data_IF_022428320718
#
_entry.id   IF_022428320718
#
_cell.length_a   1.000
_cell.length_b   1.000
_cell.length_c   1.000
_cell.angle_alpha   90.00
_cell.angle_beta   90.00
_cell.angle_gamma   90.00
#
_symmetry.space_group_name_H-M   'P 1'
#
loop_
_entity.id
_entity.type
_entity.pdbx_description
1 polymer ?
#
# COMPACT_ATOMS: atom_id res chain seq x y z
N UNK A 1 9.47 -6.63 -31.14
CA UNK A 1 8.05 -6.19 -30.88
C UNK A 1 7.98 -5.48 -29.69
N UNK A 2 7.87 -4.10 -29.38
CA UNK A 2 7.53 -3.26 -28.23
C UNK A 2 6.48 -2.98 -27.99
N UNK A 3 5.95 -3.80 -27.31
CA UNK A 3 4.78 -3.76 -26.46
C UNK A 3 4.41 -2.23 -26.09
N UNK A 4 3.49 -1.74 -26.82
CA UNK A 4 3.06 -0.37 -25.94
C UNK A 4 2.47 -0.09 -25.07
N UNK A 5 2.89 0.25 -23.69
CA UNK A 5 2.57 0.67 -22.54
C UNK A 5 1.30 1.75 -22.37
N UNK A 6 0.19 1.36 -22.07
CA UNK A 6 -1.03 2.75 -22.30
C UNK A 6 -1.45 2.20 -20.62
N UNK A 7 -1.65 3.64 -19.79
CA UNK A 7 -1.77 4.12 -19.07
C UNK A 7 -3.30 4.01 -18.82
N UNK A 8 -4.43 3.17 -18.30
CA UNK A 8 -5.75 3.44 -18.21
C UNK A 8 -6.26 3.86 -17.22
N UNK A 9 -6.32 5.38 -17.11
CA UNK A 9 -6.42 6.12 -15.50
C UNK A 9 -7.31 5.47 -15.00
N UNK A 10 -8.68 4.92 -15.14
CA UNK A 10 -9.94 4.74 -14.77
C UNK A 10 -9.27 3.56 -13.76
N UNK A 11 -9.20 2.39 -14.20
CA UNK A 11 -9.03 1.04 -13.69
C UNK A 11 -7.96 1.23 -12.99
N UNK A 12 -6.77 2.38 -12.98
CA UNK A 12 -5.55 2.78 -12.02
C UNK A 12 -6.19 2.91 -10.68
N UNK A 13 -6.78 4.29 -10.75
CA UNK A 13 -7.48 4.87 -9.61
C UNK A 13 -8.30 4.16 -9.01
N UNK A 14 -9.16 3.42 -10.09
CA UNK A 14 -9.97 2.46 -9.03
C UNK A 14 -9.18 1.26 -8.18
N UNK A 15 -8.21 1.33 -8.55
CA UNK A 15 -7.65 -0.31 -8.14
C UNK A 15 -6.59 0.69 -6.76
N UNK A 16 -6.19 1.83 -6.78
CA UNK A 16 -5.21 2.26 -6.13
C UNK A 16 -6.36 2.52 -4.72
N UNK A 17 -7.37 3.27 -5.00
CA UNK A 17 -8.66 3.55 -4.12
C UNK A 17 -9.26 2.19 -3.53
N UNK A 18 -9.21 1.27 -4.19
CA UNK A 18 -9.98 -0.14 -4.01
C UNK A 18 -8.67 -0.64 -2.27
N UNK A 19 -7.46 -0.42 -2.88
CA UNK A 19 -6.07 -0.66 -2.03
C UNK A 19 -6.43 -0.24 -0.93
N UNK A 20 -6.53 1.11 -0.71
CA UNK A 20 -6.31 2.09 -0.07
C UNK A 20 -7.24 1.43 1.01
N UNK A 21 -8.57 1.82 0.70
CA UNK A 21 -9.91 1.99 1.72
C UNK A 21 -9.81 0.26 2.52
N UNK A 22 -9.40 -0.87 1.61
CA UNK A 22 -8.64 -2.46 1.85
C UNK A 22 -7.51 -1.65 3.25
N UNK A 23 -6.50 -1.75 2.87
CA UNK A 23 -5.39 -0.89 4.14
C UNK A 23 -5.96 -0.33 5.01
N UNK A 24 -7.04 0.60 4.96
CA UNK A 24 -7.55 1.35 6.01
C UNK A 24 -8.53 1.12 7.04
N UNK A 25 -9.20 -0.42 6.68
CA UNK A 25 -9.87 -1.42 6.99
C UNK A 25 -9.47 -2.61 7.87
N UNK A 26 -7.68 -2.54 7.64
CA UNK A 26 -7.56 -3.64 8.09
C UNK A 26 -6.99 -3.37 9.58
N UNK A 27 -7.58 -4.60 10.15
CA UNK A 27 -7.57 -4.60 11.56
C UNK A 27 -6.04 -5.20 12.28
N UNK A 28 -5.19 -4.20 12.85
CA UNK A 28 -4.08 -4.09 13.28
C UNK A 28 -3.48 -4.85 14.80
N UNK A 29 -5.04 -4.94 15.38
CA UNK A 29 -4.85 -5.53 16.59
C UNK A 29 -5.66 -6.91 16.65
N UNK A 30 -4.16 -7.91 16.91
CA UNK A 30 -4.59 -9.16 17.32
C UNK A 30 -5.77 -9.51 18.98
N UNK A 31 -5.52 -9.13 19.88
CA UNK A 31 -6.07 -9.33 20.74
C UNK A 31 -5.75 -8.45 22.24
N UNK A 32 -6.74 -8.38 22.71
CA UNK A 32 -6.42 -7.70 24.11
C UNK A 32 -5.20 -8.03 25.06
N UNK A 33 -4.34 -7.36 25.66
CA UNK A 33 -3.28 -7.97 26.48
C UNK A 33 -4.19 -8.57 27.40
N UNK A 34 -3.57 -9.81 28.00
CA UNK A 34 -4.11 -10.89 29.43
C UNK A 34 -3.30 -9.78 30.45
N UNK A 35 -3.81 -9.33 31.30
CA UNK A 35 -3.74 -8.38 32.54
C UNK A 35 -3.78 -9.28 33.56
N UNK A 36 -2.86 -9.26 35.08
CA UNK A 36 -2.78 -9.32 36.08
C UNK A 36 -1.63 -10.48 36.88
N UNK A 37 -1.88 -11.06 37.80
CA UNK A 37 -0.68 -11.31 37.90
C UNK A 37 -0.75 -13.23 37.61
N UNK A 38 -1.58 -13.58 36.81
CA UNK A 38 -0.82 -14.82 36.09
C UNK A 38 0.63 -15.50 35.76
N UNK A 39 1.36 -16.26 36.23
CA UNK A 39 2.66 -16.05 35.57
C UNK A 39 2.66 -17.24 34.76
N UNK A 40 1.80 -17.94 34.30
CA UNK A 40 1.56 -19.16 33.51
C UNK A 40 2.65 -18.75 32.24
N UNK A 41 3.54 -19.49 31.48
CA UNK A 41 4.67 -18.87 30.27
C UNK A 41 3.75 -18.65 29.15
N UNK A 42 2.48 -19.59 29.55
CA UNK A 42 1.16 -19.22 28.35
C UNK A 42 0.89 -17.76 27.79
N UNK A 43 0.62 -17.16 28.90
CA UNK A 43 0.10 -15.75 29.24
C UNK A 43 1.34 -14.97 28.78
N UNK A 44 2.72 -15.06 29.48
CA UNK A 44 3.42 -13.99 28.37
C UNK A 44 3.85 -14.51 26.53
N UNK A 45 3.78 -16.10 26.79
CA UNK A 45 3.63 -16.38 25.25
C UNK A 45 2.74 -15.73 24.28
N UNK A 46 1.28 -15.53 24.87
CA UNK A 46 0.30 -14.94 24.02
C UNK A 46 0.24 -13.47 23.79
N UNK A 47 1.20 -12.77 24.79
CA UNK A 47 1.17 -11.61 24.96
C UNK A 47 2.41 -11.13 23.99
N UNK A 48 3.49 -12.01 24.08
CA UNK A 48 4.56 -11.92 23.11
C UNK A 48 3.73 -11.72 21.93
N UNK A 49 3.13 -12.57 21.55
CA UNK A 49 2.93 -12.76 20.22
C UNK A 49 1.64 -12.02 19.77
N UNK A 50 0.95 -11.02 20.66
CA UNK A 50 -0.16 -10.48 20.21
C UNK A 50 1.00 -8.86 19.55
N UNK A 51 2.05 -8.62 20.18
CA UNK A 51 3.48 -7.28 20.52
C UNK A 51 3.88 -7.92 18.81
N UNK A 52 4.40 -9.11 18.57
CA UNK A 52 4.78 -9.50 17.21
C UNK A 52 3.91 -8.88 16.12
N UNK A 53 2.46 -9.59 16.74
CA UNK A 53 1.76 -9.51 15.43
C UNK A 53 1.15 -7.86 15.05
N UNK A 54 0.87 -7.00 16.02
CA UNK A 54 0.56 -5.57 16.05
C UNK A 54 1.79 -4.83 15.47
N UNK A 55 3.09 -5.39 15.36
CA UNK A 55 3.87 -4.38 14.69
C UNK A 55 4.29 -5.27 13.48
N UNK A 56 3.85 -6.56 13.06
CA UNK A 56 4.31 -6.98 11.94
C UNK A 56 3.29 -5.80 10.71
N UNK A 57 1.89 -5.87 11.64
CA UNK A 57 0.56 -5.40 10.55
C UNK A 57 0.77 -3.93 10.70
N UNK A 58 1.36 -2.94 11.60
CA UNK A 58 1.61 -1.66 11.20
C UNK A 58 2.95 -1.35 10.10
N UNK A 59 3.91 -2.13 9.84
CA UNK A 59 4.66 -2.36 9.54
C UNK A 59 4.17 -2.71 8.13
N UNK A 60 3.12 -3.40 7.61
CA UNK A 60 2.39 -3.90 6.03
C UNK A 60 1.82 -2.86 6.10
N UNK A 61 1.02 -2.11 6.67
CA UNK A 61 0.44 -1.19 6.76
C UNK A 61 1.03 0.25 6.25
N UNK A 62 1.82 0.72 6.47
CA UNK A 62 2.86 1.56 6.19
C UNK A 62 3.77 1.33 4.62
N UNK A 63 4.24 0.24 4.76
CA UNK A 63 4.19 0.08 3.20
C UNK A 63 3.82 -0.58 2.33
N UNK A 64 2.53 -0.67 2.30
CA UNK A 64 1.57 -0.83 1.70
C UNK A 64 1.02 0.72 0.84
N UNK A 65 0.75 1.83 2.15
CA UNK A 65 0.97 3.12 1.77
C UNK A 65 1.45 3.66 0.91
N UNK A 66 3.06 3.21 1.06
CA UNK A 66 3.96 3.70 0.39
C UNK A 66 3.83 3.48 -0.83
N UNK A 67 3.88 2.26 -0.96
CA UNK A 67 3.92 1.62 -2.30
C UNK A 67 2.85 1.99 -3.06
N UNK A 68 1.66 2.52 -2.89
CA UNK A 68 0.08 3.34 -2.77
C UNK A 68 0.96 4.58 -3.69
N UNK A 69 1.63 5.50 -3.18
CA UNK A 69 2.05 6.51 -3.05
C UNK A 69 2.73 6.63 -3.76
N UNK A 70 3.67 5.92 -4.08
CA UNK A 70 5.31 5.56 -5.12
C UNK A 70 3.85 5.05 -6.79
N UNK A 71 3.23 4.60 -6.82
CA UNK A 71 2.24 3.92 -7.54
C UNK A 71 1.14 4.83 -8.35
N UNK A 72 0.70 6.22 -7.54
CA UNK A 72 -0.08 7.32 -8.15
C UNK A 72 1.14 8.24 -8.66
N UNK A 73 2.49 8.18 -7.89
CA UNK A 73 3.35 9.61 -8.19
C UNK A 73 4.33 8.76 -9.98
N UNK A 74 3.88 7.48 -9.97
CA UNK A 74 4.73 6.58 -11.40
C UNK A 74 3.66 6.75 -12.44
N UNK A 75 2.23 6.70 -12.24
CA UNK A 75 1.57 6.79 -13.18
C UNK A 75 1.31 8.20 -13.64
N UNK A 76 1.66 9.45 -13.08
CA UNK A 76 1.43 10.84 -13.14
C UNK A 76 2.41 11.10 -13.80
N UNK A 77 3.86 10.38 -13.24
CA UNK A 77 4.67 10.82 -14.22
C UNK A 77 4.73 10.26 -15.78
N UNK A 78 4.14 8.79 -15.70
CA UNK A 78 4.18 8.69 -17.07
C UNK A 78 3.31 9.27 -18.42
N UNK A 79 2.19 9.92 -17.67
CA UNK A 79 1.08 10.34 -18.57
C UNK A 79 1.90 11.94 -18.78
N UNK A 80 2.79 12.47 -17.60
CA UNK A 80 3.35 13.72 -17.95
C UNK A 80 4.44 13.49 -19.12
N UNK A 81 4.83 12.71 -19.09
CA UNK A 81 5.99 11.87 -20.13
C UNK A 81 5.60 12.10 -21.61
N UNK A 82 4.23 10.71 -21.60
CA UNK A 82 3.44 10.95 -23.11
C UNK A 82 3.12 12.61 -23.50
N UNK A 83 2.23 13.58 -22.55
CA UNK A 83 1.99 14.46 -23.43
C UNK A 83 3.29 15.19 -23.69
N UNK A 84 4.25 15.16 -22.76
CA UNK A 84 5.30 15.70 -23.32
C UNK A 84 6.31 15.30 -24.63
N UNK A 85 6.12 13.79 -24.72
CA UNK A 85 6.75 13.56 -26.21
C UNK A 85 5.48 13.78 -27.77
N UNK A 86 4.61 14.13 -26.75
CA UNK A 86 3.07 14.32 -27.59
C UNK A 86 3.11 15.52 -28.34
N UNK A 87 3.42 16.66 -27.68
CA UNK A 87 3.76 18.16 -27.70
C UNK A 87 5.24 17.99 -28.42
N UNK A 88 6.39 18.05 -28.35
CA UNK A 88 7.27 17.61 -29.20
C UNK A 88 6.98 17.35 -30.66
N UNK A 89 6.69 15.80 -30.62
CA UNK A 89 6.27 15.68 -32.09
C UNK A 89 5.63 16.19 -32.58
N UNK A 90 4.16 16.79 -32.03
CA UNK A 90 3.26 17.97 -32.89
C UNK A 90 3.76 18.91 -33.09
N UNK A 91 4.90 20.26 -32.67
CA UNK A 91 5.47 20.84 -32.95
C UNK A 91 6.93 20.64 -34.24
N UNK A 92 6.92 19.58 -34.65
CA UNK A 92 7.87 19.10 -35.66
C UNK A 92 7.74 18.89 -36.79
N UNK A 93 5.75 18.91 -36.69
CA UNK A 93 5.09 19.14 -38.00
C UNK A 93 4.94 20.76 -38.52
#
# INVERSE_FOLDING_TARGET
MSDEIKIQRGPVNKGIKDLQSSSQSLNTSFSKEIEGENKLEIVTNVNEIKQQYDEIMMRFTSLMTKNLQSTEEAVTSMEATDEHVAHEIGLIK
#
